data_IF_221726289819
#
_entry.id   IF_221726289819
#
_cell.length_a   1.000
_cell.length_b   1.000
_cell.length_c   1.000
_cell.angle_alpha   90.00
_cell.angle_beta   90.00
_cell.angle_gamma   90.00
#
_symmetry.space_group_name_H-M   'P 1'
#
loop_
_entity.id
_entity.type
_entity.pdbx_description
1 polymer ?
#
# COMPACT_ATOMS: atom_id res chain seq x y z
N UNK A 1 -21.28 -2.99 23.74
CA UNK A 1 -22.17 -2.32 22.21
C UNK A 1 -21.32 -2.17 21.21
N UNK A 2 -20.48 -2.34 20.25
CA UNK A 2 -19.44 -1.58 19.25
C UNK A 2 -20.53 -0.75 18.41
N UNK A 3 -19.97 0.26 18.64
CA UNK A 3 -20.40 1.35 17.81
C UNK A 3 -19.43 1.44 16.61
N UNK A 4 -19.59 1.50 15.37
CA UNK A 4 -19.48 1.47 14.38
C UNK A 4 -19.47 2.89 14.06
N UNK A 5 -18.09 3.73 13.76
CA UNK A 5 -17.49 4.87 13.72
C UNK A 5 -17.83 4.72 12.13
N UNK A 6 -18.87 5.08 11.61
CA UNK A 6 -19.15 6.08 10.17
C UNK A 6 -18.07 6.69 10.00
N UNK A 7 -17.43 7.02 9.30
CA UNK A 7 -16.75 8.35 8.61
C UNK A 7 -17.57 8.60 8.08
N UNK A 8 -18.50 10.18 8.44
CA UNK A 8 -18.84 11.02 7.76
C UNK A 8 -17.95 12.09 7.25
N UNK A 9 -18.48 11.45 5.80
CA UNK A 9 -17.51 12.70 4.91
C UNK A 9 -17.98 14.33 5.06
N UNK A 10 -17.21 14.93 5.34
CA UNK A 10 -17.41 16.19 5.76
C UNK A 10 -16.54 17.07 6.23
N UNK A 11 -15.16 16.99 6.31
CA UNK A 11 -13.59 17.99 6.26
C UNK A 11 -12.57 18.10 4.91
N UNK A 12 -13.79 18.51 3.91
CA UNK A 12 -12.63 19.11 3.24
C UNK A 12 -12.02 20.40 2.95
N UNK A 13 -10.20 20.51 3.41
CA UNK A 13 -9.34 21.08 2.48
C UNK A 13 -8.14 20.82 3.67
N UNK A 14 -7.15 20.08 2.48
CA UNK A 14 -6.10 20.77 2.30
C UNK A 14 -5.16 21.78 3.13
N UNK A 15 -3.88 21.21 3.68
CA UNK A 15 -2.92 22.14 3.98
C UNK A 15 -1.80 21.30 4.64
N UNK A 16 -1.10 21.35 3.17
CA UNK A 16 0.66 21.06 3.11
C UNK A 16 0.68 22.08 4.13
N UNK A 17 1.28 21.35 5.53
CA UNK A 17 2.30 21.67 6.63
C UNK A 17 1.06 22.48 8.00
N UNK A 18 0.00 21.76 8.38
CA UNK A 18 -0.27 21.69 9.49
C UNK A 18 0.81 21.29 10.70
N UNK A 19 0.41 22.57 11.69
CA UNK A 19 1.34 22.37 12.66
C UNK A 19 0.68 21.28 13.74
N UNK A 20 1.70 20.94 14.37
CA UNK A 20 1.05 20.04 15.36
C UNK A 20 0.04 20.65 16.48
N UNK A 21 -0.57 21.13 16.32
CA UNK A 21 -1.43 22.02 17.52
C UNK A 21 -3.05 21.83 17.52
N UNK A 22 -3.47 21.50 16.56
CA UNK A 22 -5.00 21.16 16.08
C UNK A 22 -5.79 19.82 15.85
N UNK A 23 -5.07 18.80 16.04
CA UNK A 23 -5.65 17.58 16.96
C UNK A 23 -5.51 17.54 18.20
N UNK A 24 -6.75 18.23 18.31
CA UNK A 24 -7.18 18.06 20.13
C UNK A 24 -8.10 16.81 20.22
N UNK A 25 -7.64 15.29 20.92
CA UNK A 25 -8.26 14.76 21.64
C UNK A 25 -8.81 13.30 21.19
N UNK A 26 -7.54 12.90 19.88
CA UNK A 26 -7.79 11.70 19.82
C UNK A 26 -6.23 10.78 20.07
N UNK A 27 -5.45 11.69 20.46
CA UNK A 27 -3.72 11.87 20.62
C UNK A 27 -3.51 10.59 21.46
N UNK A 28 -3.25 9.44 20.93
CA UNK A 28 -2.48 8.45 21.59
C UNK A 28 -1.98 7.58 20.16
N UNK A 29 -0.46 8.21 20.00
CA UNK A 29 0.40 7.80 19.18
C UNK A 29 0.37 7.22 17.59
N UNK A 30 -0.65 8.63 17.22
CA UNK A 30 0.86 8.88 15.79
C UNK A 30 2.24 9.17 15.60
N UNK A 31 2.99 8.59 15.29
CA UNK A 31 4.29 8.66 14.88
C UNK A 31 4.54 8.41 13.83
N UNK A 32 4.83 9.41 12.86
CA UNK A 32 5.31 9.29 11.40
C UNK A 32 6.75 8.66 10.90
N UNK A 33 7.27 7.79 11.80
CA UNK A 33 8.28 7.21 11.67
C UNK A 33 7.69 5.27 11.94
N UNK A 34 6.68 5.61 12.40
CA UNK A 34 6.32 4.34 12.54
C UNK A 34 4.85 3.74 12.35
N UNK A 35 4.03 4.90 11.89
CA UNK A 35 2.87 4.89 11.32
C UNK A 35 2.75 5.53 9.75
N UNK A 36 1.32 5.05 9.29
CA UNK A 36 1.06 5.86 8.15
C UNK A 36 -0.60 5.82 7.84
N UNK A 37 -1.24 6.89 7.39
CA UNK A 37 -2.38 7.03 7.17
C UNK A 37 -3.09 6.61 5.70
N UNK A 38 -3.52 5.55 5.32
CA UNK A 38 -4.14 4.62 4.76
C UNK A 38 -5.90 4.78 4.52
N UNK A 39 -6.19 5.63 3.23
CA UNK A 39 -8.19 5.72 3.15
C UNK A 39 -8.04 5.57 4.32
N UNK A 40 -7.92 6.99 5.22
CA UNK A 40 -8.65 7.50 6.72
C UNK A 40 -8.57 6.56 8.00
N UNK A 41 -7.44 5.80 7.61
CA UNK A 41 -6.81 4.91 8.20
C UNK A 41 -5.48 4.70 9.04
N UNK A 42 -5.34 5.01 10.36
CA UNK A 42 -3.83 4.69 10.64
C UNK A 42 -3.07 3.29 10.83
N UNK A 43 -2.22 3.03 9.42
CA UNK A 43 -1.61 1.49 9.85
C UNK A 43 -0.34 1.36 10.54
N UNK A 44 0.46 0.56 10.77
CA UNK A 44 1.91 0.24 10.81
C UNK A 44 2.57 0.79 9.50
N UNK A 45 4.01 1.20 9.58
CA UNK A 45 4.71 1.56 8.61
C UNK A 45 5.67 0.39 8.52
N UNK A 46 5.44 -0.09 7.34
CA UNK A 46 6.83 -1.49 7.07
C UNK A 46 7.93 -0.47 6.75
N UNK A 47 8.96 -1.13 6.11
CA UNK A 47 9.93 -0.12 5.67
C UNK A 47 9.82 0.82 4.23
N UNK A 48 10.80 0.16 3.38
CA UNK A 48 9.91 0.75 2.38
C UNK A 48 8.40 0.98 1.68
N UNK A 49 7.48 1.77 1.96
CA UNK A 49 5.84 1.28 2.19
C UNK A 49 5.25 1.79 1.40
N UNK A 50 4.39 1.07 1.01
CA UNK A 50 3.36 1.35 -0.19
C UNK A 50 2.30 0.64 0.51
N UNK A 51 1.03 0.69 0.01
CA UNK A 51 -0.43 0.56 0.09
C UNK A 51 -1.58 -0.31 -0.45
N UNK A 52 -2.15 -1.61 -0.89
CA UNK A 52 -2.73 -2.47 -1.24
C UNK A 52 -3.74 -2.21 -0.99
N UNK A 53 -4.54 -2.83 -1.56
CA UNK A 53 -6.05 -3.21 -0.89
C UNK A 53 -6.27 -2.88 0.66
N UNK A 54 -6.15 -2.42 1.50
CA UNK A 54 -6.47 -1.66 2.41
C UNK A 54 -5.17 -2.20 3.56
N UNK A 55 -3.91 -3.14 2.90
CA UNK A 55 -2.87 -3.02 3.74
C UNK A 55 -1.60 -2.76 3.23
N UNK A 56 -1.07 -2.39 4.45
CA UNK A 56 0.39 -1.98 3.90
C UNK A 56 1.37 -2.58 4.14
N UNK A 57 2.19 -2.82 2.95
CA UNK A 57 3.55 -3.46 2.37
C UNK A 57 4.82 -3.09 2.60
N UNK A 58 5.46 -3.80 2.46
CA UNK A 58 7.34 -3.68 2.44
C UNK A 58 7.50 -3.82 0.64
N UNK A 59 7.73 -3.00 0.08
CA UNK A 59 7.76 -2.70 -1.49
C UNK A 59 9.22 -3.54 -1.90
N UNK A 60 10.14 -3.57 -0.60
CA UNK A 60 11.55 -3.78 -1.29
C UNK A 60 11.57 -5.23 -0.90
N UNK A 61 10.60 -5.96 -0.79
CA UNK A 61 10.23 -7.78 -0.59
C UNK A 61 8.88 -7.91 -1.11
N UNK A 62 8.25 -7.14 -1.51
CA UNK A 62 6.88 -7.58 -2.03
C UNK A 62 6.18 -6.51 -2.99
N UNK A 63 5.45 -7.08 -3.98
CA UNK A 63 4.36 -6.26 -4.42
C UNK A 63 2.85 -6.20 -5.32
N UNK A 64 2.13 -5.24 -5.15
CA UNK A 64 0.85 -5.52 -5.45
C UNK A 64 0.27 -5.48 -6.98
N UNK A 65 -0.12 -6.79 -7.12
CA UNK A 65 -0.63 -7.40 -8.37
C UNK A 65 -2.16 -7.29 -8.44
N UNK A 66 -2.72 -6.33 -8.96
CA UNK A 66 -4.41 -6.50 -9.06
C UNK A 66 -5.18 -6.62 -7.32
N UNK A 67 -4.68 -6.40 -6.66
CA UNK A 67 -5.06 -5.87 -5.23
C UNK A 67 -4.70 -6.82 -4.42
N UNK A 68 -3.67 -7.42 -5.12
CA UNK A 68 -3.02 -9.04 -4.23
C UNK A 68 -1.70 -8.84 -4.05
N UNK A 69 -1.16 -8.68 -2.37
CA UNK A 69 0.03 -8.48 -2.09
C UNK A 69 0.93 -9.74 -2.52
N UNK A 70 2.33 -9.89 -2.95
CA UNK A 70 2.99 -10.66 -3.74
C UNK A 70 4.48 -10.59 -2.89
N UNK A 71 4.72 -11.53 -2.92
CA UNK A 71 6.56 -11.55 -2.84
C UNK A 71 7.41 -11.02 -4.29
N UNK A 72 8.13 -10.37 -4.12
CA UNK A 72 9.15 -10.41 -5.00
C UNK A 72 9.72 -11.19 -5.96
N UNK A 73 9.82 -11.28 -6.65
CA UNK A 73 10.32 -12.14 -8.28
C UNK A 73 11.68 -11.76 -8.99
N UNK A 74 13.10 -12.52 -8.80
CA UNK A 74 13.89 -11.52 -9.68
C UNK A 74 13.91 -10.57 -9.61
N UNK A 75 15.10 -10.46 -10.74
CA UNK A 75 15.78 -8.81 -10.51
C UNK A 75 14.64 -7.29 -10.89
N UNK A 76 13.60 -7.94 -12.05
CA UNK A 76 12.88 -7.11 -12.48
C UNK A 76 11.28 -7.53 -12.25
N UNK A 77 10.96 -7.57 -10.93
CA UNK A 77 9.23 -8.38 -10.69
C UNK A 77 8.33 -6.97 -11.40
N UNK A 78 7.47 -7.93 -11.91
CA UNK A 78 6.38 -7.30 -12.97
C UNK A 78 5.11 -8.05 -12.02
N UNK A 79 3.83 -7.72 -12.72
CA UNK A 79 2.51 -8.57 -12.50
C UNK A 79 1.65 -8.80 -13.84
N UNK A 80 1.55 -10.14 -14.13
CA UNK A 80 0.62 -10.47 -14.54
C UNK A 80 -1.05 -11.31 -14.27
N UNK A 81 -1.95 -10.30 -14.06
CA UNK A 81 -3.03 -10.05 -12.97
C UNK A 81 -2.51 -10.06 -11.52
N UNK A 82 -2.64 -11.21 -11.17
CA UNK A 82 -2.25 -11.27 -9.87
C UNK A 82 -0.80 -12.42 -9.59
N UNK A 83 -0.76 -12.79 -10.57
CA UNK A 83 1.07 -12.88 -10.37
C UNK A 83 2.21 -12.50 -10.43
N UNK A 84 2.90 -12.45 -10.21
CA UNK A 84 4.65 -11.52 -9.90
C UNK A 84 5.31 -13.04 -11.08
N UNK A 85 5.81 -11.97 -11.52
CA UNK A 85 6.68 -12.90 -13.19
C UNK A 85 8.24 -11.87 -12.85
N UNK A 86 9.41 -12.30 -12.94
CA UNK A 86 10.65 -11.47 -13.10
C UNK A 86 10.61 -11.52 -15.11
N UNK A 87 10.26 -9.92 -15.37
CA UNK A 87 10.34 -9.32 -16.63
C UNK A 87 11.38 -9.20 -17.15
N UNK A 88 12.73 -10.05 -16.58
CA UNK A 88 14.09 -9.70 -17.15
C UNK A 88 13.62 -11.26 -18.02
N UNK A 89 12.75 -12.54 -17.30
CA UNK A 89 13.35 -13.63 -18.18
C UNK A 89 11.41 -14.13 -19.06
N UNK A 90 10.71 -13.75 -18.56
CA UNK A 90 9.34 -13.79 -19.08
C UNK A 90 8.58 -12.47 -19.33
N UNK A 91 7.63 -12.54 -20.15
CA UNK A 91 6.51 -11.55 -20.43
C UNK A 91 4.88 -11.84 -20.24
N UNK A 92 4.15 -11.07 -20.02
CA UNK A 92 2.61 -10.99 -19.55
C UNK A 92 2.31 -11.11 -20.95
N UNK A 93 1.45 -12.18 -21.99
CA UNK A 93 0.68 -12.15 -22.72
C UNK A 93 -0.58 -13.17 -22.68
N UNK A 94 -1.41 -11.99 -22.87
CA UNK A 94 -3.28 -12.56 -22.39
C UNK A 94 -3.59 -13.34 -21.16
N UNK A 95 -3.19 -12.75 -19.98
CA UNK A 95 -2.82 -12.75 -19.06
C UNK A 95 -2.09 -14.42 -18.50
N UNK A 96 -1.16 -14.89 -19.40
CA UNK A 96 -0.21 -15.75 -19.23
C UNK A 96 0.88 -15.48 -19.28
N UNK A 97 1.82 -16.32 -18.07
CA UNK A 97 3.36 -15.71 -17.98
C UNK A 97 4.30 -16.87 -19.18
N UNK A 98 4.39 -16.35 -19.96
CA UNK A 98 5.46 -17.13 -21.01
C UNK A 98 6.87 -16.68 -20.76
N UNK A 99 8.14 -17.64 -21.11
CA UNK A 99 9.54 -17.24 -21.38
C UNK A 99 9.67 -16.05 -22.46
N UNK A 100 10.34 -15.30 -22.43
CA UNK A 100 11.17 -14.41 -23.41
C UNK A 100 11.73 -15.58 -24.31
N UNK A 101 11.66 -15.59 -26.12
CA UNK A 101 12.16 -16.16 -26.73
C UNK A 101 13.27 -15.24 -27.04
N UNK A 102 14.63 -15.43 -27.06
CA UNK A 102 15.96 -14.41 -27.17
C UNK A 102 15.64 -14.66 -28.84
#
# INVERSE_FOLDING_TARGET
MFKNVILEAGSTRTTIGQRNSEISSWDKKFNKETHMCCNGVVQTRPGSNSFCSGTTYDTDVSICCMDTIRPRLGGNPSCCVREVFDAESNICCSDTITPRVG
#
